data_IF_215100968397
#
_entry.id   IF_215100968397
#
_cell.length_a   1.000
_cell.length_b   1.000
_cell.length_c   1.000
_cell.angle_alpha   90.00
_cell.angle_beta   90.00
_cell.angle_gamma   90.00
#
_symmetry.space_group_name_H-M   'P 1'
#
loop_
_entity.id
_entity.type
_entity.pdbx_description
1 polymer ?
#
# COMPACT_ATOMS: atom_id res chain seq x y z
N UNK A 1 -5.36 -0.62 14.62
CA UNK A 1 -5.11 -0.01 13.50
C UNK A 1 -4.69 -0.14 12.16
N UNK A 2 -5.49 -0.23 10.49
CA UNK A 2 -4.71 -0.57 9.43
C UNK A 2 -4.27 0.48 9.04
N UNK A 3 -3.25 0.82 7.98
CA UNK A 3 -2.54 1.39 7.39
C UNK A 3 -3.26 1.24 5.43
N UNK A 4 -3.31 1.95 4.96
CA UNK A 4 -4.07 1.92 3.40
C UNK A 4 -3.16 2.62 2.33
N UNK A 5 -2.38 2.64 1.41
CA UNK A 5 -1.30 3.64 0.93
C UNK A 5 -2.32 3.97 -0.48
N UNK A 6 -2.23 4.84 -1.02
CA UNK A 6 -2.83 5.86 -2.32
C UNK A 6 -2.37 4.78 -3.21
N UNK A 7 -3.26 4.67 -4.30
CA UNK A 7 -2.79 3.64 -5.28
C UNK A 7 -4.68 3.12 -6.02
N UNK A 8 -4.86 3.14 -7.20
CA UNK A 8 -5.99 2.01 -7.65
C UNK A 8 -6.25 1.02 -7.21
N UNK A 9 -5.27 -0.40 -7.27
CA UNK A 9 -5.22 -1.57 -6.80
C UNK A 9 -5.67 -1.49 -5.39
N UNK A 10 -5.44 -0.76 -4.47
CA UNK A 10 -5.61 -0.92 -3.15
C UNK A 10 -7.12 -0.30 -2.96
N UNK A 11 -7.49 0.50 -3.36
CA UNK A 11 -9.15 0.95 -3.93
C UNK A 11 -9.92 -0.21 -4.05
N UNK A 12 -9.85 -1.15 -5.20
CA UNK A 12 -10.63 -2.44 -5.22
C UNK A 12 -10.75 -3.20 -3.70
N UNK A 13 -9.87 -3.25 -2.36
CA UNK A 13 -10.39 -3.86 -1.66
C UNK A 13 -11.36 -3.15 -0.53
N UNK A 14 -11.21 -2.05 -0.95
CA UNK A 14 -12.75 -1.21 -0.37
C UNK A 14 -13.72 -2.07 -0.40
N UNK A 15 -14.71 -2.66 -1.32
CA UNK A 15 -15.81 -3.44 -1.35
C UNK A 15 -15.16 -4.85 -0.21
N UNK A 16 -14.44 -5.18 0.19
CA UNK A 16 -14.15 -6.23 1.23
C UNK A 16 -14.10 -5.75 2.53
N UNK A 17 -14.50 -4.49 3.04
CA UNK A 17 -14.28 -3.89 3.81
C UNK A 17 -15.36 -3.67 4.94
N UNK A 18 -16.69 -3.76 3.65
CA UNK A 18 -17.42 -3.22 4.56
C UNK A 18 -18.12 -4.23 5.55
N UNK A 19 -18.05 -3.20 7.31
CA UNK A 19 -18.64 -4.50 8.50
C UNK A 19 -17.36 -4.49 8.83
N UNK A 20 -16.31 -4.16 8.56
CA UNK A 20 -14.86 -4.63 9.36
C UNK A 20 -14.89 -3.03 10.25
N UNK A 21 -14.82 -3.50 11.80
CA UNK A 21 -14.97 -2.56 12.42
C UNK A 21 -13.06 -2.09 13.30
N UNK A 22 -11.98 -1.70 12.20
CA UNK A 22 -10.81 -1.34 11.94
C UNK A 22 -11.24 -0.02 11.95
N UNK A 23 -10.41 0.58 12.52
CA UNK A 23 -9.77 2.07 12.33
C UNK A 23 -8.99 2.21 11.33
N UNK A 24 -8.79 2.98 10.50
CA UNK A 24 -7.61 3.18 8.68
C UNK A 24 -7.29 4.43 9.30
N UNK A 25 -5.79 4.49 8.71
CA UNK A 25 -4.41 5.56 8.54
C UNK A 25 -4.58 5.37 6.87
N UNK A 26 -4.77 6.40 6.24
CA UNK A 26 -4.08 6.71 4.65
C UNK A 26 -3.44 7.96 4.82
N UNK A 27 -2.92 7.90 3.83
CA UNK A 27 -2.32 9.58 3.00
C UNK A 27 -2.79 9.60 1.75
N UNK A 28 -4.01 8.94 1.31
CA UNK A 28 -4.72 9.06 0.09
C UNK A 28 -6.43 9.84 0.25
N UNK A 29 -6.30 11.06 0.18
CA UNK A 29 -7.75 11.80 0.42
C UNK A 29 -8.76 11.34 -0.35
N UNK A 30 -9.01 10.78 -1.34
CA UNK A 30 -9.95 9.99 -2.55
C UNK A 30 -10.07 8.71 -1.25
N UNK A 31 -9.43 7.98 -0.91
CA UNK A 31 -9.97 6.63 0.01
C UNK A 31 -10.28 7.20 1.28
N UNK A 32 -9.80 7.67 1.90
CA UNK A 32 -10.28 8.65 3.35
C UNK A 32 -12.24 8.84 3.05
N UNK A 33 -12.04 9.68 2.18
CA UNK A 33 -13.35 10.15 1.61
C UNK A 33 -14.45 8.69 1.52
N UNK A 34 -13.79 7.81 0.55
CA UNK A 34 -14.52 6.55 0.31
C UNK A 34 -14.52 6.22 1.36
N UNK A 35 -13.83 5.78 2.47
CA UNK A 35 -13.99 5.20 4.21
C UNK A 35 -14.54 5.94 4.50
N UNK A 36 -14.77 6.96 4.85
CA UNK A 36 -15.73 8.10 5.58
C UNK A 36 -17.24 7.67 5.48
N UNK A 37 -16.98 7.76 3.92
CA UNK A 37 -18.68 7.22 3.35
C UNK A 37 -19.31 5.83 3.96
N UNK A 38 -18.74 5.07 3.81
CA UNK A 38 -19.07 3.39 4.26
C UNK A 38 -19.05 3.77 6.18
N UNK A 39 -18.77 4.63 6.57
CA UNK A 39 -19.24 4.52 8.20
C UNK A 39 -17.84 4.04 8.95
N UNK A 40 -16.66 4.06 8.38
CA UNK A 40 -15.64 3.57 8.34
C UNK A 40 -14.47 4.81 9.27
N UNK A 41 -14.01 4.56 10.42
CA UNK A 41 -13.10 5.34 10.87
C UNK A 41 -12.12 5.10 10.79
N UNK A 42 -11.88 6.72 9.70
CA UNK A 42 -10.32 6.69 9.07
C UNK A 42 -9.82 8.19 9.93
N UNK A 43 -8.55 7.99 9.67
CA UNK A 43 -7.53 9.50 9.97
C UNK A 43 -6.87 9.39 8.59
N UNK A 44 -6.86 10.67 7.88
CA UNK A 44 -5.64 10.96 6.82
C UNK A 44 -4.73 11.44 7.41
N UNK A 45 -3.66 11.42 7.05
CA UNK A 45 -2.04 11.49 7.38
C UNK A 45 -2.07 13.09 6.68
N UNK A 46 -1.39 14.07 7.51
CA UNK A 46 -1.62 15.85 7.12
C UNK A 46 -0.20 15.36 6.29
N UNK A 47 0.09 16.44 5.56
CA UNK A 47 1.49 16.95 4.91
C UNK A 47 0.89 17.66 3.59
N UNK A 48 1.89 17.59 2.56
CA UNK A 48 1.90 18.43 1.28
C UNK A 48 0.65 17.12 0.37
N UNK A 49 -0.09 17.66 -0.53
CA UNK A 49 -1.19 17.26 -1.22
C UNK A 49 0.05 16.85 -2.91
N UNK A 50 -0.02 15.87 -3.07
CA UNK A 50 0.41 15.76 -4.43
C UNK A 50 -0.55 15.73 -5.26
N UNK A 51 -0.81 16.40 -6.40
CA UNK A 51 -2.11 17.25 -7.09
C UNK A 51 -2.27 15.79 -8.14
N UNK A 52 -1.00 14.95 -8.71
CA UNK A 52 -1.47 14.27 -9.92
C UNK A 52 -2.20 12.95 -8.96
N UNK A 53 -1.50 12.39 -8.13
CA UNK A 53 -2.11 11.14 -7.32
C UNK A 53 -3.29 11.44 -5.92
N UNK A 54 -3.18 12.54 -5.71
CA UNK A 54 -4.03 12.79 -4.85
C UNK A 54 -3.49 12.13 -3.18
N UNK A 55 -2.16 11.93 -3.00
CA UNK A 55 -1.84 11.49 -2.19
C UNK A 55 -1.14 12.41 -1.05
N UNK A 56 -0.90 12.17 -0.20
CA UNK A 56 -0.05 12.94 0.63
C UNK A 56 1.18 12.79 1.30
N UNK A 57 2.22 13.40 0.92
CA UNK A 57 3.28 12.90 0.75
C UNK A 57 4.59 14.31 1.55
N UNK A 58 5.77 14.05 1.97
CA UNK A 58 6.65 14.69 2.29
C UNK A 58 6.74 14.35 3.97
N UNK A 59 7.78 15.91 4.60
CA UNK A 59 8.35 15.02 5.64
C UNK A 59 6.88 14.50 7.28
N UNK A 60 6.25 16.19 6.96
CA UNK A 60 5.13 15.96 7.67
C UNK A 60 4.27 14.38 7.84
N UNK A 61 4.22 14.01 6.46
CA UNK A 61 3.46 12.86 6.65
C UNK A 61 3.95 11.75 7.25
N UNK A 62 5.81 11.34 7.03
CA UNK A 62 6.33 10.80 7.49
C UNK A 62 6.12 10.48 8.89
N UNK A 63 6.98 12.26 9.28
CA UNK A 63 6.27 12.11 11.21
C UNK A 63 5.29 12.06 11.55
N UNK A 64 4.15 12.24 11.00
CA UNK A 64 2.86 11.39 11.45
C UNK A 64 2.71 10.08 11.48
N UNK A 65 3.32 9.09 10.11
CA UNK A 65 3.35 7.53 9.93
C UNK A 65 3.72 7.25 11.42
N UNK A 66 5.02 7.66 11.59
CA UNK A 66 6.13 7.66 12.52
C UNK A 66 5.53 7.01 13.66
N UNK A 67 4.35 8.10 14.10
CA UNK A 67 3.92 7.73 15.59
C UNK A 67 2.56 6.86 16.00
N UNK A 68 2.42 6.50 14.77
CA UNK A 68 1.35 4.93 14.75
C UNK A 68 2.10 3.49 14.65
N UNK A 69 1.42 2.61 15.23
CA UNK A 69 1.75 1.34 15.35
C UNK A 69 0.71 0.29 14.51
N UNK A 70 1.05 0.04 13.47
CA UNK A 70 -0.48 -0.67 12.88
C UNK A 70 -0.25 -2.14 12.77
N UNK A 71 -1.34 -3.03 12.64
CA UNK A 71 -1.61 -4.26 12.82
C UNK A 71 -1.20 -4.88 11.21
N UNK A 72 -1.84 -4.16 10.38
CA UNK A 72 -1.42 -4.50 9.15
C UNK A 72 -1.28 -3.13 8.37
N UNK A 73 -0.78 -3.58 7.19
CA UNK A 73 -0.73 -2.54 6.00
C UNK A 73 -1.01 -3.04 4.46
N UNK A 74 -2.00 -2.04 3.31
CA UNK A 74 -2.11 -2.72 2.45
C UNK A 74 -1.42 -1.45 1.17
N UNK A 75 -0.84 -1.84 0.55
CA UNK A 75 0.40 -1.10 -0.32
C UNK A 75 -0.01 -1.47 -1.52
N UNK A 76 -0.31 -0.32 -2.71
CA UNK A 76 0.25 -0.69 -4.09
C UNK A 76 1.00 -0.77 -4.32
N UNK A 77 1.66 -1.10 -5.64
CA UNK A 77 3.13 -0.82 -6.13
C UNK A 77 2.83 -0.85 -8.23
N UNK A 78 3.46 -0.23 -8.75
CA UNK A 78 4.00 -0.01 -10.16
C UNK A 78 4.60 -1.46 -10.56
N UNK A 79 5.60 -1.89 -10.04
CA UNK A 79 6.49 -2.68 -10.08
C UNK A 79 6.92 -4.22 -9.05
N UNK A 80 7.16 -5.33 -9.42
CA UNK A 80 7.52 -6.17 -8.23
C UNK A 80 8.72 -7.31 -9.59
N UNK A 81 9.95 -7.16 -8.78
CA UNK A 81 10.62 -8.41 -8.91
C UNK A 81 11.25 -8.75 -7.71
N UNK A 82 11.83 -10.41 -8.25
CA UNK A 82 12.62 -10.89 -6.67
C UNK A 82 14.50 -9.47 -6.84
N UNK A 83 14.76 -9.23 -7.81
CA UNK A 83 16.18 -8.43 -7.32
C UNK A 83 15.67 -7.16 -6.57
N UNK A 84 14.87 -5.62 -7.62
CA UNK A 84 14.58 -4.82 -7.24
C UNK A 84 13.51 -4.64 -6.25
N UNK A 85 12.61 -6.09 -5.77
CA UNK A 85 11.35 -5.71 -4.96
C UNK A 85 10.05 -5.19 -5.49
N UNK A 86 9.98 -4.14 -4.64
CA UNK A 86 8.73 -3.50 -4.97
C UNK A 86 9.00 -2.28 -5.51
N UNK A 87 8.34 -1.60 -6.42
CA UNK A 87 8.58 -0.01 -6.91
C UNK A 87 8.05 0.75 -7.92
N UNK A 88 8.06 1.96 -7.56
CA UNK A 88 6.56 2.57 -8.12
C UNK A 88 7.81 4.34 -8.55
N UNK A 89 7.55 5.25 -9.42
CA UNK A 89 8.15 5.81 -9.86
C UNK A 89 8.30 6.89 -9.02
N UNK A 90 7.82 7.53 -7.84
CA UNK A 90 7.98 8.96 -7.75
C UNK A 90 8.51 8.50 -6.15
N UNK A 91 9.96 9.49 -5.81
CA UNK A 91 10.74 9.12 -4.76
C UNK A 91 9.37 9.78 -3.67
N UNK A 92 8.99 10.68 -3.64
CA UNK A 92 8.36 11.11 -2.35
C UNK A 92 7.02 10.09 -1.85
N UNK A 93 6.39 9.28 -2.95
CA UNK A 93 5.76 7.83 -2.51
C UNK A 93 6.00 6.81 -2.03
N UNK A 94 7.68 6.78 -2.77
CA UNK A 94 8.31 5.67 -2.16
C UNK A 94 8.56 5.66 -0.37
N UNK A 95 9.25 7.06 -0.49
CA UNK A 95 9.35 7.02 0.86
C UNK A 95 8.24 6.90 1.89
N UNK A 96 7.25 7.36 1.53
CA UNK A 96 6.05 7.79 2.73
C UNK A 96 5.73 5.86 2.77
N UNK A 97 5.81 5.37 1.74
CA UNK A 97 5.07 3.71 1.62
C UNK A 97 6.32 3.22 2.56
N UNK A 98 7.16 3.15 2.43
CA UNK A 98 8.74 2.75 3.25
C UNK A 98 8.42 2.71 4.83
N UNK A 99 7.85 4.01 4.83
CA UNK A 99 7.86 4.63 6.25
C UNK A 99 7.21 3.72 6.64
N UNK A 100 5.79 3.84 6.27
CA UNK A 100 4.63 3.45 6.91
C UNK A 100 5.05 1.76 6.60
N UNK A 101 5.51 0.97 5.49
CA UNK A 101 5.76 -0.10 6.14
C UNK A 101 6.34 -0.25 7.52
N UNK A 102 7.90 -0.09 7.77
CA UNK A 102 8.20 -0.09 8.66
C UNK A 102 7.41 -0.34 10.35
N UNK A 103 6.23 0.24 9.78
CA UNK A 103 5.20 0.86 11.30
C UNK A 103 3.98 -0.20 11.23
N UNK A 104 3.91 -1.15 10.73
CA UNK A 104 3.21 -2.20 10.42
C UNK A 104 3.67 -3.39 11.04
N UNK A 105 2.86 -4.28 11.51
CA UNK A 105 3.53 -5.91 12.37
C UNK A 105 3.43 -6.37 11.09
N UNK A 106 2.10 -6.69 10.22
CA UNK A 106 2.35 -7.44 8.44
C UNK A 106 2.22 -6.28 7.40
N UNK A 107 2.97 -6.47 6.70
CA UNK A 107 2.47 -6.00 5.32
C UNK A 107 2.37 -6.62 4.09
N UNK A 108 1.24 -6.12 3.50
CA UNK A 108 0.66 -6.81 1.98
C UNK A 108 1.01 -5.72 1.12
N UNK A 109 1.13 -6.49 0.13
CA UNK A 109 1.25 -5.62 -1.39
C UNK A 109 -0.27 -6.19 -1.83
N UNK A 110 -0.91 -5.51 -2.68
CA UNK A 110 -2.21 -6.09 -3.32
C UNK A 110 -1.60 -5.41 -4.63
N UNK A 111 -1.94 -6.06 -5.89
CA UNK A 111 -1.55 -6.52 -7.20
C UNK A 111 -2.39 -7.18 -8.21
N UNK A 112 -2.10 -6.58 -9.69
CA UNK A 112 -2.67 -7.79 -10.59
C UNK A 112 -1.67 -8.80 -10.90
N UNK A 113 -1.44 -9.34 -12.34
CA UNK A 113 -0.66 -9.76 -12.34
C UNK A 113 0.56 -8.94 -13.27
N UNK A 114 -0.04 -8.25 -13.81
CA UNK A 114 0.65 -7.32 -14.89
C UNK A 114 2.10 -6.22 -14.64
N UNK A 115 1.71 -6.22 -12.83
CA UNK A 115 2.84 -5.92 -12.30
C UNK A 115 4.15 -6.28 -12.00
N UNK A 116 4.26 -7.86 -11.86
CA UNK A 116 5.11 -8.61 -11.81
C UNK A 116 6.05 -8.77 -13.40
N UNK A 117 7.40 -8.69 -12.92
CA UNK A 117 8.32 -8.47 -14.08
C UNK A 117 8.90 -6.91 -14.42
N UNK A 118 7.81 -6.42 -13.62
CA UNK A 118 8.08 -4.80 -14.38
C UNK A 118 8.56 -4.34 -13.01
N UNK A 119 9.75 -3.05 -13.52
CA UNK A 119 10.72 -2.33 -12.57
C UNK A 119 10.13 -0.64 -13.10
N UNK A 120 9.98 -0.35 -11.70
CA UNK A 120 10.12 1.42 -12.04
C UNK A 120 10.86 2.05 -10.97
N UNK A 121 11.39 3.55 -11.21
CA UNK A 121 12.15 3.95 -11.17
C UNK A 121 12.87 4.12 -9.19
N UNK A 122 12.00 3.53 -8.45
CA UNK A 122 12.56 3.68 -7.01
C UNK A 122 12.31 2.33 -6.61
N UNK A 123 12.59 1.87 -5.59
CA UNK A 123 12.29 0.77 -4.58
C UNK A 123 11.98 1.03 -3.38
N UNK A 124 10.54 1.12 -2.49
CA UNK A 124 10.04 0.97 -1.58
C UNK A 124 10.01 -0.27 -0.32
N UNK A 125 10.41 -1.11 -0.92
CA UNK A 125 10.31 -2.33 -0.14
C UNK A 125 10.80 -3.56 -0.82
N UNK A 126 11.65 -4.64 0.05
CA UNK A 126 12.29 -5.61 -0.69
C UNK A 126 11.22 -6.91 -0.93
N UNK A 127 11.50 -7.71 -1.92
CA UNK A 127 10.45 -8.35 -2.50
C UNK A 127 9.94 -9.25 -1.23
N UNK A 128 10.84 -9.49 -0.16
CA UNK A 128 10.37 -10.73 1.00
C UNK A 128 10.09 -9.98 2.45
N UNK A 129 9.95 -8.56 2.10
CA UNK A 129 9.44 -7.61 3.28
C UNK A 129 7.77 -7.62 3.40
N UNK A 130 7.24 -7.98 2.24
CA UNK A 130 5.66 -8.32 2.10
C UNK A 130 5.30 -9.41 1.91
N UNK A 131 3.77 -9.82 1.98
CA UNK A 131 2.95 -10.73 1.73
C UNK A 131 2.56 -10.33 0.24
N UNK A 132 2.43 -10.97 -0.82
CA UNK A 132 1.64 -10.26 -2.10
C UNK A 132 0.03 -11.20 -2.38
N UNK A 133 -0.81 -9.98 -2.32
CA UNK A 133 -1.68 -10.60 -2.67
C UNK A 133 -2.15 -10.57 -4.16
N UNK A 134 -2.66 -11.58 -4.90
CA UNK A 134 -3.03 -11.33 -6.36
C UNK A 134 -3.99 -12.69 -6.73
N UNK A 135 -4.74 -11.86 -7.82
CA UNK A 135 -5.57 -13.37 -8.08
C UNK A 135 -4.87 -14.02 -9.50
N UNK A 136 -4.06 -13.73 -9.95
CA UNK A 136 -3.08 -14.86 -10.56
C UNK A 136 -1.72 -14.37 -10.10
N UNK A 137 -0.90 -16.11 -10.10
CA UNK A 137 0.08 -16.06 -9.78
C UNK A 137 1.52 -16.12 -11.47
N UNK A 138 2.08 -15.04 -11.67
CA UNK A 138 2.75 -15.50 -12.97
C UNK A 138 3.91 -16.71 -12.56
N UNK A 139 3.38 -17.67 -13.93
CA UNK A 139 4.63 -18.96 -13.62
C UNK A 139 5.59 -19.03 -13.15
N UNK A 140 6.56 -17.89 -13.37
CA UNK A 140 8.18 -17.73 -13.11
C UNK A 140 8.20 -17.24 -11.66
N UNK A 141 6.30 -16.96 -10.79
CA UNK A 141 7.08 -16.81 -9.30
C UNK A 141 5.95 -17.52 -8.59
N UNK A 142 5.66 -19.16 -9.15
CA UNK A 142 4.93 -19.79 -8.41
C UNK A 142 5.31 -20.78 -7.56
N UNK A 143 6.84 -20.71 -7.36
CA UNK A 143 7.10 -21.26 -5.99
C UNK A 143 7.44 -20.44 -5.14
N UNK A 144 7.57 -19.03 -5.11
CA UNK A 144 7.43 -17.85 -3.72
C UNK A 144 6.42 -18.04 -2.78
N UNK A 145 6.78 -18.25 -1.67
CA UNK A 145 6.02 -18.52 -0.42
C UNK A 145 5.34 -17.28 0.08
N UNK A 146 5.85 -16.11 0.04
CA UNK A 146 5.14 -14.99 0.24
C UNK A 146 4.13 -14.18 -1.12
N UNK A 147 4.24 -15.35 -1.97
CA UNK A 147 2.79 -14.77 -3.24
C UNK A 147 1.61 -15.72 -2.22
N UNK A 148 0.21 -14.75 -2.40
CA UNK A 148 -1.08 -15.65 -1.96
C UNK A 148 -2.03 -15.38 -2.82
N UNK A 149 -2.74 -16.17 -3.19
CA UNK A 149 -3.70 -16.27 -4.29
C UNK A 149 -5.16 -16.18 -3.82
N UNK A 150 -5.92 -14.78 -4.58
CA UNK A 150 -6.61 -14.43 -3.44
C UNK A 150 -7.77 -14.50 -4.60
N UNK A 151 -9.04 -14.56 -4.70
CA UNK A 151 -10.23 -14.94 -5.23
C UNK A 151 -10.64 -13.06 -5.64
#
# INVERSE_FOLDING_TARGET
MLFRSAGTTTGLMLEYLAGVRAAFVTNAVSHAQTLAKMGIRVYLIGGELKSSTEAVVGSQAMQMIQMYHFTKGFFGTNGITRREGFTTPDTSEAIVKSTAMKQCKDVYILTDKSKFGEVSSVTFGGFTDAKILTEEIPEEYQDSKNILKVK
#
